data_IF_692798598723
#
_entry.id   IF_692798598723
#
_cell.length_a   1.000
_cell.length_b   1.000
_cell.length_c   1.000
_cell.angle_alpha   90.00
_cell.angle_beta   90.00
_cell.angle_gamma   90.00
#
_symmetry.space_group_name_H-M   'P 1'
#
loop_
_entity.id
_entity.type
_entity.pdbx_description
1 polymer ?
#
# COMPACT_ATOMS: atom_id res chain seq x y z
N UNK A 1 19.75 -31.75 3.51
CA UNK A 1 19.77 -30.63 3.83
C UNK A 1 19.95 -29.54 2.80
N UNK A 2 19.26 -29.25 1.47
CA UNK A 2 19.89 -28.15 0.85
C UNK A 2 18.58 -27.39 -0.47
N UNK A 3 17.25 -27.75 -0.20
CA UNK A 3 15.76 -27.47 -0.50
C UNK A 3 15.26 -26.61 -0.12
N UNK A 4 15.33 -25.68 0.88
CA UNK A 4 14.23 -25.14 1.19
C UNK A 4 14.30 -23.97 0.55
N UNK A 5 15.79 -23.41 0.26
CA UNK A 5 16.13 -21.99 -0.51
C UNK A 5 15.62 -21.79 -1.43
N UNK A 6 16.12 -22.39 -2.70
CA UNK A 6 15.34 -22.49 -3.60
C UNK A 6 14.40 -22.23 -3.67
N UNK A 7 13.31 -22.94 -3.17
CA UNK A 7 11.73 -23.37 -3.09
C UNK A 7 10.98 -21.71 -3.00
N UNK A 8 11.91 -21.17 -1.64
CA UNK A 8 11.48 -19.87 -0.90
C UNK A 8 11.87 -18.72 -2.29
N UNK A 9 13.00 -18.65 -3.07
CA UNK A 9 13.32 -17.91 -4.04
C UNK A 9 12.43 -17.99 -5.14
N UNK A 10 12.18 -19.18 -5.63
CA UNK A 10 11.26 -19.02 -6.72
C UNK A 10 9.39 -18.81 -6.38
N UNK A 11 8.78 -18.94 -4.73
CA UNK A 11 7.82 -18.28 -4.13
C UNK A 11 8.26 -16.88 -4.02
N UNK A 12 9.02 -16.34 -4.05
CA UNK A 12 9.24 -14.81 -4.21
C UNK A 12 9.20 -14.39 -5.13
N UNK A 13 9.83 -15.14 -6.42
CA UNK A 13 9.82 -14.67 -7.68
C UNK A 13 8.06 -14.45 -8.23
N UNK A 14 6.94 -14.80 -7.44
CA UNK A 14 5.49 -15.23 -7.71
C UNK A 14 4.81 -13.56 -7.19
N UNK A 15 5.56 -13.11 -6.54
CA UNK A 15 5.00 -11.83 -5.62
C UNK A 15 4.73 -11.04 -6.32
N UNK A 16 5.34 -10.67 -7.55
CA UNK A 16 5.58 -9.17 -8.65
C UNK A 16 4.87 -9.75 -9.64
N UNK A 17 4.03 -8.25 -9.15
CA UNK A 17 2.70 -8.24 -9.73
C UNK A 17 2.93 -6.34 -10.59
N UNK A 18 2.88 -6.14 -11.13
CA UNK A 18 3.47 -4.72 -11.92
C UNK A 18 2.61 -4.18 -11.80
N UNK A 19 2.01 -2.74 -11.09
CA UNK A 19 1.83 -2.33 -10.73
C UNK A 19 1.49 -1.42 -11.86
N UNK A 20 0.29 -0.68 -12.22
CA UNK A 20 0.10 0.31 -13.31
C UNK A 20 0.56 1.58 -13.38
N UNK A 21 0.87 1.93 -14.25
CA UNK A 21 1.65 3.52 -14.43
C UNK A 21 0.32 4.55 -14.15
N UNK A 22 -0.71 3.80 -14.49
CA UNK A 22 -1.85 5.28 -14.36
C UNK A 22 -2.80 4.58 -13.26
N UNK A 23 -2.44 3.81 -12.41
CA UNK A 23 -2.51 3.52 -10.75
C UNK A 23 -2.16 3.91 -9.98
N UNK A 24 -0.28 4.30 -10.52
CA UNK A 24 0.56 5.05 -9.73
C UNK A 24 0.11 6.79 -9.56
N UNK A 25 -0.06 7.04 -11.23
CA UNK A 25 -0.54 8.45 -11.50
C UNK A 25 -1.59 8.75 -10.79
N UNK A 26 -2.57 8.25 -10.74
CA UNK A 26 -3.48 8.32 -10.18
C UNK A 26 -3.39 8.58 -8.53
N UNK A 27 -2.65 7.46 -7.63
CA UNK A 27 -2.48 7.98 -6.42
C UNK A 27 -1.73 9.06 -5.94
N UNK A 28 -0.90 9.05 -7.23
CA UNK A 28 0.27 10.45 -6.41
C UNK A 28 -0.06 11.81 -6.83
N UNK A 29 -1.07 11.87 -7.76
CA UNK A 29 -1.82 13.14 -8.19
C UNK A 29 -2.76 13.58 -6.84
N UNK A 30 -3.12 12.60 -6.67
CA UNK A 30 -4.59 12.85 -5.38
C UNK A 30 -3.82 13.42 -4.41
N UNK A 31 -2.53 13.38 -3.65
CA UNK A 31 -1.62 13.78 -2.58
C UNK A 31 -0.97 15.15 -3.65
N UNK A 32 -0.69 15.30 -4.53
CA UNK A 32 -0.68 16.82 -5.39
C UNK A 32 -1.57 17.98 -5.46
N UNK A 33 -2.67 17.01 -5.50
CA UNK A 33 -4.30 18.13 -6.13
C UNK A 33 -4.02 18.67 -4.07
N UNK A 34 -3.28 18.24 -3.11
CA UNK A 34 -3.67 18.40 -2.03
C UNK A 34 -2.70 19.57 -1.94
N UNK A 35 -1.76 19.39 -1.89
CA UNK A 35 0.15 19.93 -1.13
C UNK A 35 0.31 19.86 -2.69
N UNK A 36 0.82 20.65 -3.71
CA UNK A 36 1.37 20.35 -4.67
C UNK A 36 3.13 20.87 -4.43
N UNK A 37 3.56 21.13 -3.52
CA UNK A 37 4.47 21.09 -2.68
C UNK A 37 5.26 19.50 -2.25
N UNK A 38 3.96 18.48 -1.84
CA UNK A 38 4.36 17.09 -1.28
C UNK A 38 5.67 16.80 -1.39
N UNK A 39 6.01 16.45 -2.85
CA UNK A 39 6.96 16.34 -3.38
C UNK A 39 8.42 17.19 -3.55
N UNK A 40 7.84 18.54 -3.55
CA UNK A 40 9.23 19.04 -3.96
C UNK A 40 10.19 19.49 -2.99
N UNK A 41 11.50 19.13 -3.56
CA UNK A 41 12.98 19.47 -2.58
C UNK A 41 13.21 17.58 -2.12
N UNK A 42 12.64 16.85 -2.31
CA UNK A 42 12.10 15.48 -1.80
C UNK A 42 13.07 14.53 -2.23
N UNK A 43 14.05 13.78 -1.50
CA UNK A 43 14.64 12.51 -1.69
C UNK A 43 13.49 11.17 -2.11
N UNK A 44 13.10 10.64 -3.28
CA UNK A 44 12.50 9.28 -3.11
C UNK A 44 13.22 8.39 -3.22
N UNK A 45 12.59 7.32 -2.62
CA UNK A 45 13.25 6.07 -2.57
C UNK A 45 11.95 4.97 -2.79
N UNK A 46 12.71 4.01 -4.44
CA UNK A 46 11.41 3.19 -4.90
C UNK A 46 11.85 2.29 -4.82
N UNK A 47 12.36 1.55 -3.77
CA UNK A 47 13.14 0.26 -4.35
C UNK A 47 11.86 -1.14 -5.10
N UNK A 48 12.47 -1.58 -6.12
CA UNK A 48 11.54 -2.57 -6.77
C UNK A 48 13.00 -3.73 -7.31
N UNK A 49 12.24 -4.56 -8.25
CA UNK A 49 12.81 -5.74 -8.62
C UNK A 49 13.68 -5.45 -10.11
N UNK A 50 13.18 -4.66 -10.72
CA UNK A 50 13.79 -3.94 -11.86
C UNK A 50 12.94 -2.55 -11.92
N UNK A 51 14.14 -1.72 -11.90
CA UNK A 51 13.90 -0.07 -12.18
C UNK A 51 13.26 0.27 -13.63
N UNK A 52 14.07 -1.09 -14.91
CA UNK A 52 13.57 -0.51 -15.93
C UNK A 52 12.01 -1.13 -16.45
N UNK A 53 11.61 -2.11 -15.58
CA UNK A 53 10.14 -3.00 -15.61
C UNK A 53 9.42 -2.19 -15.00
N UNK A 54 9.77 -1.17 -13.39
CA UNK A 54 9.38 -0.63 -12.13
C UNK A 54 8.50 0.91 -12.69
N UNK A 55 7.05 0.57 -12.77
CA UNK A 55 6.29 2.17 -13.17
C UNK A 55 6.35 3.13 -12.14
N UNK A 56 7.02 2.35 -10.90
CA UNK A 56 7.45 3.56 -9.96
C UNK A 56 8.21 4.74 -10.11
N UNK A 57 9.47 3.45 -10.75
CA UNK A 57 10.53 4.07 -11.25
C UNK A 57 10.55 5.01 -12.40
N UNK A 58 9.68 4.73 -13.39
CA UNK A 58 9.41 5.38 -14.63
C UNK A 58 8.61 6.62 -14.01
N UNK A 59 7.49 6.16 -13.73
CA UNK A 59 6.87 7.62 -12.48
C UNK A 59 7.45 8.95 -12.18
N UNK A 60 8.42 8.73 -11.39
CA UNK A 60 9.23 9.66 -10.57
C UNK A 60 10.41 10.15 -11.52
N UNK A 61 10.97 9.23 -11.97
CA UNK A 61 11.98 9.70 -13.16
C UNK A 61 11.85 11.05 -14.15
N UNK A 62 10.23 10.34 -14.96
CA UNK A 62 10.29 10.93 -16.14
C UNK A 62 9.19 12.41 -15.90
N UNK A 63 8.97 12.37 -14.21
CA UNK A 63 8.11 13.82 -13.64
C UNK A 63 9.09 14.22 -13.11
N UNK A 64 10.30 13.69 -12.80
CA UNK A 64 11.59 14.63 -11.59
C UNK A 64 11.36 15.74 -11.63
N UNK A 65 11.44 16.67 -12.65
CA UNK A 65 11.81 18.05 -12.80
C UNK A 65 10.48 18.36 -12.47
N UNK A 66 9.08 17.87 -13.17
CA UNK A 66 7.57 18.72 -12.74
C UNK A 66 7.29 18.52 -11.44
N UNK A 67 7.85 17.14 -10.72
CA UNK A 67 7.57 17.47 -9.34
C UNK A 67 8.79 18.34 -8.18
N UNK A 68 9.24 18.73 -8.85
CA UNK A 68 10.64 19.68 -8.33
C UNK A 68 11.92 18.28 -7.29
N UNK A 69 11.77 16.77 -7.62
CA UNK A 69 12.76 16.27 -6.98
C UNK A 69 13.70 16.81 -6.76
N UNK A 70 14.48 16.46 -5.69
CA UNK A 70 15.98 16.62 -5.36
C UNK A 70 16.67 15.36 -5.80
N UNK A 71 16.34 14.17 -5.58
CA UNK A 71 16.35 12.81 -6.08
C UNK A 71 15.92 11.86 -5.91
N UNK A 72 15.96 10.66 -6.88
CA UNK A 72 15.40 9.75 -7.02
C UNK A 72 16.17 8.41 -6.70
N UNK A 73 16.04 7.63 -5.48
CA UNK A 73 16.78 6.57 -5.10
C UNK A 73 16.43 5.11 -5.74
N UNK A 74 16.97 4.53 -5.87
CA UNK A 74 16.21 2.43 -6.48
C UNK A 74 16.87 1.48 -6.07
N UNK A 75 16.99 0.51 -5.39
CA UNK A 75 17.55 -0.51 -5.76
C UNK A 75 16.78 -1.71 -6.45
N UNK A 76 18.00 -2.46 -7.12
CA UNK A 76 17.08 -3.80 -8.47
C UNK A 76 17.86 -5.07 -7.87
N UNK A 77 17.41 -5.94 -7.77
CA UNK A 77 17.85 -7.78 -7.95
C UNK A 77 18.34 -7.92 -9.07
N UNK A 78 19.73 -8.99 -8.79
CA UNK A 78 20.58 -9.65 -9.94
C UNK A 78 19.94 -10.63 -9.49
N UNK A 79 19.34 -11.55 -11.17
CA UNK A 79 19.64 -11.06 -12.52
C UNK A 79 17.78 -10.59 -13.38
N UNK A 80 18.23 -9.29 -13.03
CA UNK A 80 16.83 -8.52 -13.89
C UNK A 80 16.72 -9.38 -15.27
N UNK A 81 15.81 -9.83 -15.47
CA UNK A 81 15.69 -10.49 -16.66
C UNK A 81 15.85 -9.54 -18.08
N UNK A 82 15.96 -8.01 -18.14
CA UNK A 82 15.79 -7.17 -18.75
C UNK A 82 17.11 -6.36 -18.64
N UNK A 83 17.96 -6.09 -17.33
CA UNK A 83 19.18 -5.46 -17.22
C UNK A 83 19.77 -6.28 -18.09
N UNK A 84 19.84 -7.57 -17.87
CA UNK A 84 20.91 -8.54 -18.37
C UNK A 84 20.20 -8.67 -19.94
N UNK A 85 19.65 -8.37 -20.69
CA UNK A 85 19.04 -8.72 -21.80
C UNK A 85 18.86 -7.67 -22.87
N UNK A 86 18.43 -6.62 -22.17
CA UNK A 86 18.84 -4.94 -22.53
C UNK A 86 20.73 -4.86 -22.71
N UNK A 87 21.27 -5.21 -21.94
CA UNK A 87 22.95 -5.57 -21.77
C UNK A 87 23.32 -6.03 -23.07
N UNK A 88 22.09 -6.81 -24.22
CA UNK A 88 22.54 -6.89 -25.46
C UNK A 88 22.70 -5.81 -26.34
N UNK A 89 21.55 -5.40 -25.85
CA UNK A 89 21.16 -4.00 -27.05
C UNK A 89 23.09 -2.92 -26.32
N UNK A 90 23.31 -3.28 -25.20
CA UNK A 90 24.62 -2.33 -24.51
C UNK A 90 25.23 -2.96 -25.13
N UNK A 91 26.43 -2.83 -26.05
CA UNK A 91 27.37 -3.84 -26.70
C UNK A 91 28.17 -4.01 -25.49
N UNK A 92 28.82 -5.00 -25.47
CA UNK A 92 30.31 -5.86 -25.29
C UNK A 92 30.97 -5.48 -24.36
N UNK A 93 30.95 -5.14 -23.04
CA UNK A 93 31.77 -4.23 -22.58
C UNK A 93 33.09 -4.47 -21.99
N UNK A 94 34.02 -4.60 -23.00
CA UNK A 94 35.15 -4.85 -22.92
C UNK A 94 36.40 -4.36 -21.38
N UNK A 95 35.18 -3.18 -20.48
CA UNK A 95 36.30 -3.58 -18.79
C UNK A 95 35.88 -4.08 -18.02
N UNK A 96 34.89 -5.03 -18.06
CA UNK A 96 34.54 -5.94 -17.01
C UNK A 96 35.42 -6.99 -17.23
N UNK A 97 36.49 -6.88 -16.22
CA UNK A 97 37.28 -8.09 -16.16
C UNK A 97 36.82 -9.84 -15.43
N UNK A 98 36.55 -10.53 -16.28
CA UNK A 98 35.54 -11.70 -16.09
C UNK A 98 36.54 -12.24 -14.61
N UNK A 99 35.24 -12.01 -13.36
CA UNK A 99 35.75 -12.69 -11.91
C UNK A 99 35.70 -13.93 -12.09
N UNK A 100 36.92 -14.80 -12.17
CA UNK A 100 36.34 -15.95 -12.15
C UNK A 100 35.65 -16.31 -10.72
N UNK A 101 34.74 -17.30 -10.97
CA UNK A 101 33.83 -17.21 -9.80
C UNK A 101 32.66 -17.75 -10.18
N UNK A 102 31.35 -18.24 -9.40
CA UNK A 102 29.96 -18.20 -9.13
C UNK A 102 29.28 -16.79 -9.55
N UNK A 103 28.83 -16.49 -10.41
CA UNK A 103 27.95 -15.26 -10.52
C UNK A 103 27.69 -14.39 -8.98
N UNK A 104 28.16 -13.56 -7.96
CA UNK A 104 27.34 -13.16 -6.77
C UNK A 104 26.28 -12.75 -7.37
N UNK A 105 25.08 -12.84 -6.59
CA UNK A 105 23.97 -12.37 -7.20
C UNK A 105 23.88 -11.38 -5.95
N UNK A 106 24.41 -10.30 -6.89
CA UNK A 106 24.15 -8.83 -6.09
C UNK A 106 23.09 -7.57 -6.24
N UNK A 107 22.57 -7.13 -5.33
CA UNK A 107 21.77 -5.65 -6.06
C UNK A 107 22.45 -4.76 -7.39
N UNK A 108 21.86 -3.91 -7.64
CA UNK A 108 22.26 -2.79 -8.06
C UNK A 108 21.86 -1.35 -7.42
N UNK A 109 21.94 -0.42 -7.02
CA UNK A 109 21.39 0.89 -7.00
C UNK A 109 21.41 2.01 -8.24
N UNK A 110 20.99 2.84 -7.72
CA UNK A 110 20.07 3.67 -9.00
C UNK A 110 19.93 5.12 -8.33
N UNK A 111 20.69 5.95 -8.55
CA UNK A 111 20.70 7.73 -8.01
C UNK A 111 20.60 8.17 -8.89
N UNK A 112 19.78 9.01 -9.01
CA UNK A 112 19.49 10.04 -10.13
C UNK A 112 19.00 11.52 -9.49
N UNK A 113 19.77 12.55 -9.83
CA UNK A 113 19.98 13.57 -9.16
C UNK A 113 19.40 14.66 -10.23
N UNK A 114 19.66 14.59 -11.57
CA UNK A 114 19.61 15.13 -12.48
C UNK A 114 18.75 14.69 -13.87
N UNK A 115 18.30 15.07 -14.44
CA UNK A 115 17.39 14.56 -15.67
C UNK A 115 17.62 15.85 -16.53
N UNK A 116 18.07 15.41 -18.12
CA UNK A 116 17.49 16.13 -19.34
C UNK A 116 17.92 15.19 -20.73
N UNK A 117 17.20 15.84 -21.87
CA UNK A 117 16.90 15.66 -23.18
C UNK A 117 18.85 15.38 -23.47
N UNK A 118 19.32 14.15 -23.72
CA UNK A 118 20.67 13.54 -24.40
C UNK A 118 21.18 13.49 -25.60
N UNK A 119 19.63 13.13 -26.41
CA UNK A 119 20.47 13.10 -27.83
C UNK A 119 20.10 14.30 -28.46
N UNK A 120 18.99 15.47 -27.94
CA UNK A 120 18.63 16.62 -28.65
C UNK A 120 17.80 16.49 -29.19
N UNK A 121 16.69 15.68 -28.91
CA UNK A 121 14.96 15.68 -29.71
C UNK A 121 14.54 16.57 -29.21
N UNK A 122 14.51 17.12 -28.19
CA UNK A 122 13.38 18.00 -27.47
C UNK A 122 12.69 17.14 -26.35
N UNK A 123 12.73 15.87 -26.38
CA UNK A 123 11.86 15.00 -25.42
C UNK A 123 12.69 14.33 -24.86
N UNK A 124 12.23 14.35 -23.55
CA UNK A 124 13.01 13.50 -21.98
C UNK A 124 12.33 12.37 -22.26
N UNK A 125 13.29 10.81 -22.13
CA UNK A 125 12.39 9.87 -21.76
C UNK A 125 13.56 8.98 -21.52
N UNK A 126 13.40 7.36 -21.05
CA UNK A 126 13.80 6.31 -20.42
C UNK A 126 15.13 6.39 -21.30
N UNK A 127 15.16 6.71 -22.73
CA UNK A 127 16.73 6.22 -23.35
C UNK A 127 17.78 7.53 -22.70
N UNK A 128 17.62 8.55 -22.50
CA UNK A 128 17.72 9.31 -22.06
C UNK A 128 18.58 9.01 -20.91
N UNK A 129 18.01 8.51 -19.85
CA UNK A 129 18.37 8.20 -18.69
C UNK A 129 19.10 7.47 -18.84
N UNK A 130 18.98 5.92 -19.41
CA UNK A 130 20.01 5.29 -19.70
C UNK A 130 21.45 5.83 -20.27
N UNK A 131 21.41 6.80 -20.86
CA UNK A 131 22.44 7.38 -21.82
C UNK A 131 23.35 8.39 -20.97
N UNK A 132 22.21 8.88 -19.58
CA UNK A 132 22.96 9.77 -18.21
C UNK A 132 24.15 8.55 -17.51
N UNK A 133 23.05 7.47 -17.40
CA UNK A 133 24.10 6.48 -15.99
C UNK A 133 24.84 6.01 -16.82
N UNK A 134 25.37 5.93 -18.28
CA UNK A 134 26.55 5.07 -18.78
C UNK A 134 27.63 6.62 -18.93
N UNK A 135 26.90 7.51 -18.42
CA UNK A 135 28.17 8.71 -18.69
C UNK A 135 28.38 9.07 -17.49
N UNK A 136 27.80 8.47 -16.54
CA UNK A 136 27.81 8.58 -14.89
C UNK A 136 28.16 10.12 -14.77
N UNK A 137 27.95 10.97 -15.16
CA UNK A 137 28.21 12.82 -14.43
C UNK A 137 27.75 12.88 -13.39
N UNK A 138 26.26 13.28 -12.91
CA UNK A 138 25.63 13.50 -11.78
C UNK A 138 24.34 12.71 -11.28
N UNK A 139 24.42 11.26 -12.27
CA UNK A 139 23.89 9.95 -11.57
C UNK A 139 24.20 9.14 -11.44
N UNK A 140 24.29 8.23 -10.74
CA UNK A 140 24.67 7.06 -10.41
C UNK A 140 24.26 5.60 -10.44
N UNK A 141 24.97 4.88 -10.98
CA UNK A 141 24.52 3.13 -11.32
C UNK A 141 25.94 2.17 -10.97
N UNK A 142 25.53 1.59 -9.83
CA UNK A 142 26.63 0.91 -9.22
C UNK A 142 26.09 -0.35 -8.68
N UNK A 143 27.10 -1.79 -8.82
CA UNK A 143 26.47 -2.75 -7.68
C UNK A 143 26.41 -2.55 -6.20
N UNK A 144 25.34 -3.11 -5.41
CA UNK A 144 25.80 -3.44 -4.31
C UNK A 144 26.63 -4.43 -3.92
N UNK A 145 27.34 -4.36 -2.72
CA UNK A 145 28.03 -5.61 -1.87
C UNK A 145 26.71 -6.83 -1.70
N UNK A 146 25.62 -6.35 -1.23
CA UNK A 146 24.78 -7.16 -0.94
C UNK A 146 23.88 -8.07 -1.55
N UNK A 147 23.08 -8.22 -1.16
CA UNK A 147 21.25 -9.32 -2.45
C UNK A 147 20.81 -7.85 -2.47
N UNK A 148 20.42 -6.81 -1.86
CA UNK A 148 19.97 -5.86 -2.04
C UNK A 148 18.14 -5.80 -1.19
N UNK A 149 18.32 -6.84 -0.21
CA UNK A 149 17.31 -7.07 0.71
C UNK A 149 17.35 -5.40 1.68
N UNK A 150 16.24 -5.16 2.24
CA UNK A 150 15.42 -3.76 2.37
C UNK A 150 15.85 -3.85 3.84
N UNK A 151 16.89 -4.61 4.47
CA UNK A 151 17.36 -5.01 5.68
C UNK A 151 18.55 -5.07 6.15
N UNK A 152 19.28 -4.49 4.37
CA UNK A 152 20.86 -5.04 4.47
C UNK A 152 21.08 -3.70 4.95
N UNK A 153 22.06 -3.51 6.08
CA UNK A 153 22.83 -2.45 6.02
C UNK A 153 23.04 -0.82 4.53
N UNK A 154 23.43 -1.74 3.60
CA UNK A 154 23.34 -1.00 2.35
C UNK A 154 22.07 -0.11 1.95
N UNK A 155 20.98 -1.10 1.97
CA UNK A 155 19.62 -0.19 1.90
C UNK A 155 19.16 0.33 2.51
N UNK A 156 19.51 0.14 3.98
CA UNK A 156 19.22 1.02 5.20
C UNK A 156 20.19 2.21 5.03
N UNK A 157 21.16 2.28 4.70
CA UNK A 157 21.42 3.91 4.42
C UNK A 157 21.30 4.45 2.95
N UNK A 158 20.94 3.99 2.47
CA UNK A 158 19.85 4.71 0.90
C UNK A 158 18.68 5.28 1.08
N UNK A 159 17.53 4.22 2.24
CA UNK A 159 16.41 4.50 3.34
C UNK A 159 17.02 5.93 4.16
N UNK A 160 17.99 5.53 4.17
CA UNK A 160 17.94 7.00 5.61
C UNK A 160 18.16 8.49 4.91
N UNK A 161 18.84 7.97 3.56
CA UNK A 161 19.21 9.32 3.14
C UNK A 161 17.61 10.16 1.94
N UNK A 162 16.31 9.42 2.09
CA UNK A 162 15.32 9.44 1.32
C UNK A 162 14.34 10.08 2.49
N UNK A 163 13.75 10.59 1.61
CA UNK A 163 12.44 11.62 2.61
C UNK A 163 11.01 10.69 2.71
N UNK A 164 11.00 10.23 1.68
CA UNK A 164 9.15 9.69 1.05
C UNK A 164 9.87 8.25 0.15
N UNK A 165 9.21 7.06 0.96
CA UNK A 165 9.24 5.94 0.63
C UNK A 165 7.94 5.95 -0.60
N UNK A 166 8.23 5.19 -1.78
CA UNK A 166 7.03 4.59 -2.92
C UNK A 166 7.41 3.65 -3.11
N UNK A 167 6.65 2.41 -2.77
CA UNK A 167 6.52 1.29 -4.10
C UNK A 167 5.51 0.17 -3.54
N UNK A 168 5.86 -1.06 -3.86
CA UNK A 168 5.11 -2.32 -3.58
C UNK A 168 5.83 -2.93 -3.07
N UNK A 169 5.83 -3.37 -1.54
CA UNK A 169 6.51 -4.02 -1.05
C UNK A 169 6.18 -5.73 -0.97
N UNK A 170 6.97 -6.83 -0.71
CA UNK A 170 6.65 -7.96 -0.75
C UNK A 170 5.70 -8.25 1.07
N UNK A 171 4.42 -8.45 0.47
CA UNK A 171 3.10 -8.98 1.33
C UNK A 171 3.45 -9.56 2.50
N UNK A 172 4.55 -10.64 2.16
CA UNK A 172 4.95 -11.31 3.33
C UNK A 172 5.68 -10.60 4.35
N UNK A 173 6.10 -9.80 3.81
CA UNK A 173 7.17 -8.80 4.61
C UNK A 173 6.76 -7.60 5.12
N UNK A 174 5.42 -7.14 4.62
CA UNK A 174 5.06 -6.01 5.28
C UNK A 174 4.89 -5.34 6.46
N UNK A 175 4.63 -6.20 7.90
CA UNK A 175 4.81 -5.69 9.05
C UNK A 175 5.85 -5.33 9.40
N UNK A 176 7.28 -5.74 9.23
CA UNK A 176 8.79 -5.63 8.95
C UNK A 176 9.17 -3.98 8.39
N UNK A 177 8.61 -4.52 7.26
CA UNK A 177 9.04 -3.04 6.54
C UNK A 177 7.76 -2.09 6.87
N UNK A 178 6.66 -1.97 7.55
CA UNK A 178 6.12 -0.58 7.79
C UNK A 178 6.98 -0.45 9.06
N UNK A 179 7.18 -1.54 9.86
CA UNK A 179 8.08 -0.88 11.37
C UNK A 179 9.39 -0.05 10.75
N UNK A 180 10.36 -0.44 9.56
CA UNK A 180 11.58 0.17 9.30
C UNK A 180 11.34 1.51 9.06
N UNK A 181 9.99 1.39 8.24
CA UNK A 181 9.31 3.19 7.43
C UNK A 181 9.32 3.82 8.95
N UNK A 182 8.56 3.62 9.73
CA UNK A 182 8.51 4.35 11.25
C UNK A 182 9.25 4.75 12.33
N UNK A 183 10.81 3.20 11.99
CA UNK A 183 11.17 3.88 13.23
C UNK A 183 12.54 4.83 12.31
N UNK A 184 12.95 4.80 11.16
CA UNK A 184 13.60 5.90 10.31
C UNK A 184 12.46 7.07 10.05
N UNK A 185 11.32 7.08 10.50
CA UNK A 185 10.83 8.30 10.04
C UNK A 185 10.01 8.86 8.68
N UNK A 186 10.20 8.14 8.36
CA UNK A 186 9.62 7.86 6.70
C UNK A 186 8.19 8.17 6.92
N UNK A 187 8.12 9.28 5.09
CA UNK A 187 6.69 9.08 4.30
C UNK A 187 6.54 8.37 3.90
N UNK A 188 5.49 7.68 3.60
CA UNK A 188 5.50 6.84 2.57
C UNK A 188 4.16 6.55 1.26
N UNK A 189 4.24 6.24 0.52
CA UNK A 189 3.30 5.58 -0.07
C UNK A 189 3.30 4.20 -0.72
N UNK A 190 2.56 3.32 -0.23
CA UNK A 190 2.97 1.93 -0.59
C UNK A 190 1.80 1.29 -0.74
N UNK A 191 1.86 -0.63 -1.55
CA UNK A 191 0.65 -1.49 -1.44
C UNK A 191 0.97 -2.20 -0.78
N UNK A 192 -0.48 -2.76 -0.33
CA UNK A 192 -0.67 -3.60 0.63
C UNK A 192 -1.75 -4.73 0.88
N UNK A 193 -1.94 -6.27 1.30
CA UNK A 193 -2.96 -6.38 0.87
C UNK A 193 -4.13 -5.87 2.25
N UNK A 194 -5.14 -5.55 1.64
CA UNK A 194 -6.85 -4.83 2.19
C UNK A 194 -6.78 -5.56 3.48
N UNK A 195 -6.40 -7.10 4.05
CA UNK A 195 -6.34 -7.47 5.27
C UNK A 195 -5.63 -7.12 6.38
N UNK A 196 -4.33 -6.38 6.30
CA UNK A 196 -3.29 -6.17 7.13
C UNK A 196 -3.88 -4.82 7.77
N UNK A 197 -4.99 -4.29 7.39
CA UNK A 197 -5.56 -3.10 8.13
C UNK A 197 -5.92 -3.49 9.93
N UNK A 198 -6.58 -4.87 9.85
CA UNK A 198 -6.88 -5.43 11.37
C UNK A 198 -5.93 -6.01 11.75
N UNK A 199 -4.43 -6.09 11.27
CA UNK A 199 -3.28 -6.08 12.09
C UNK A 199 -2.78 -5.80 13.67
N UNK A 200 -2.31 -6.37 14.40
CA UNK A 200 -2.65 -5.83 16.07
C UNK A 200 -1.60 -4.41 15.75
N UNK A 201 -0.40 -4.60 14.87
CA UNK A 201 0.20 -3.85 15.14
C UNK A 201 0.23 -2.61 14.18
N UNK A 202 -1.08 -2.56 13.23
CA UNK A 202 -1.89 -1.57 12.13
C UNK A 202 -2.30 -1.05 12.45
N UNK A 203 -3.31 -1.86 13.08
CA UNK A 203 -4.81 -1.27 13.17
C UNK A 203 -4.72 0.21 14.56
N UNK A 204 -3.57 0.08 15.30
CA UNK A 204 -3.32 1.24 16.00
C UNK A 204 -2.90 2.19 15.79
N UNK A 205 -2.15 2.02 14.53
CA UNK A 205 -1.28 3.76 14.02
C UNK A 205 -2.57 3.83 13.16
N UNK A 206 -3.54 3.27 12.40
CA UNK A 206 -4.70 3.92 11.96
C UNK A 206 -5.35 4.76 13.15
N UNK A 207 -5.73 3.68 14.19
CA UNK A 207 -6.73 4.92 15.46
C UNK A 207 -5.98 5.83 15.32
N UNK A 208 -4.59 5.46 15.74
CA UNK A 208 -3.58 6.90 16.30
C UNK A 208 -3.62 8.36 14.86
N UNK A 209 -4.03 7.93 13.87
CA UNK A 209 -3.92 8.47 12.88
C UNK A 209 -2.30 8.77 12.64
N UNK A 210 -1.71 7.88 12.48
CA UNK A 210 -0.52 7.52 12.01
C UNK A 210 -0.17 6.99 10.65
N UNK A 211 -1.55 6.14 9.89
CA UNK A 211 -1.22 5.64 9.01
C UNK A 211 -2.88 5.38 8.58
N UNK A 212 -2.89 6.03 7.05
CA UNK A 212 -4.03 5.55 6.50
C UNK A 212 -4.61 5.04 5.52
N UNK A 213 -5.87 4.68 4.83
CA UNK A 213 -5.82 4.56 3.28
C UNK A 213 -5.02 5.22 2.53
N UNK A 214 -4.72 5.08 1.62
CA UNK A 214 -4.41 6.13 0.09
C UNK A 214 -6.13 6.44 -0.46
N UNK A 215 -5.70 6.74 -1.73
CA UNK A 215 -6.88 7.63 -2.24
C UNK A 215 -7.37 6.60 -3.53
N UNK A 216 -7.01 5.37 -4.00
CA UNK A 216 -7.93 4.39 -4.25
C UNK A 216 -9.15 3.66 -3.69
N UNK A 217 -10.21 3.71 -4.38
CA UNK A 217 -11.32 3.52 -3.65
C UNK A 217 -10.83 1.69 -3.27
N UNK A 218 -11.20 1.27 -2.45
CA UNK A 218 -11.75 -0.53 -1.78
C UNK A 218 -12.56 -1.03 -2.56
N UNK A 219 -13.49 -0.47 -3.59
CA UNK A 219 -14.40 -1.36 -4.27
C UNK A 219 -13.64 -1.41 -5.69
N UNK A 220 -12.09 -1.08 -5.85
CA UNK A 220 -11.47 -1.49 -7.10
C UNK A 220 -10.58 -2.21 -6.78
N UNK A 221 -10.19 -3.12 -7.39
CA UNK A 221 -9.04 -4.73 -7.50
C UNK A 221 -8.02 -3.93 -7.98
N UNK A 222 -7.14 -3.94 -7.70
CA UNK A 222 -5.15 -3.38 -8.24
C UNK A 222 -5.43 -5.07 -8.83
N UNK A 223 -5.01 -4.39 -10.20
CA UNK A 223 -4.90 -5.39 -11.77
C UNK A 223 -3.55 -5.05 -11.88
N UNK A 224 -2.82 -6.52 -11.97
CA UNK A 224 -1.21 -6.59 -11.71
C UNK A 224 -0.95 -7.38 -13.08
N UNK A 225 -0.14 -7.28 -13.83
CA UNK A 225 0.54 -7.46 -15.20
C UNK A 225 0.92 -9.13 -14.56
N UNK A 226 0.42 -10.35 -15.11
CA UNK A 226 0.90 -11.58 -15.25
C UNK A 226 2.34 -11.43 -14.98
N UNK A 227 3.29 -12.45 -14.73
CA UNK A 227 4.53 -12.82 -15.65
C UNK A 227 4.67 -13.53 -16.69
N UNK A 228 5.21 -13.51 -17.84
CA UNK A 228 5.34 -14.54 -18.86
C UNK A 228 5.45 -16.22 -18.28
N UNK A 229 4.60 -16.65 -19.16
CA UNK A 229 4.91 -18.13 -18.93
C UNK A 229 4.10 -19.01 -17.43
N UNK A 230 4.08 -17.89 -16.39
CA UNK A 230 2.76 -18.45 -15.47
C UNK A 230 1.74 -19.77 -15.73
N UNK A 231 1.03 -20.77 -15.51
CA UNK A 231 0.43 -21.22 -15.33
C UNK A 231 -0.93 -21.29 -14.17
N UNK A 232 -1.64 -20.17 -14.98
CA UNK A 232 -2.99 -19.86 -14.63
C UNK A 232 -4.27 -20.44 -14.27
N UNK A 233 -4.03 -21.95 -14.91
CA UNK A 233 -4.94 -22.92 -15.02
C UNK A 233 -5.96 -23.05 -13.59
N UNK A 234 -5.12 -23.33 -12.57
CA UNK A 234 -5.31 -23.44 -11.44
C UNK A 234 -6.28 -22.72 -10.23
N UNK A 235 -6.05 -21.05 -11.05
CA UNK A 235 -6.72 -19.99 -10.40
C UNK A 235 -8.24 -19.94 -10.68
N UNK A 236 -8.97 -19.61 -10.02
CA UNK A 236 -10.10 -18.80 -10.29
C UNK A 236 -10.38 -17.93 -11.21
N UNK A 237 -11.32 -17.78 -12.41
CA UNK A 237 -11.63 -17.06 -13.17
C UNK A 237 -11.85 -15.69 -12.56
N UNK A 238 -12.50 -15.73 -11.74
CA UNK A 238 -12.95 -14.42 -10.94
C UNK A 238 -11.40 -13.71 -10.59
N UNK A 239 -10.06 -14.52 -10.46
CA UNK A 239 -8.85 -13.87 -9.81
C UNK A 239 -8.14 -13.52 -11.24
N UNK A 240 -8.39 -13.41 -12.49
CA UNK A 240 -8.13 -13.25 -13.64
C UNK A 240 -8.90 -12.48 -14.58
N UNK A 241 -7.98 -11.14 -15.32
CA UNK A 241 -8.71 -10.45 -16.39
C UNK A 241 -7.91 -10.49 -17.32
N UNK A 242 -8.85 -10.71 -18.65
CA UNK A 242 -7.93 -10.57 -19.73
C UNK A 242 -8.18 -9.19 -20.71
N UNK A 243 -7.17 -8.25 -21.11
CA UNK A 243 -7.65 -6.66 -21.66
C UNK A 243 -6.56 -7.01 -22.77
N UNK A 244 -6.85 -7.05 -24.16
CA UNK A 244 -6.18 -6.75 -25.16
C UNK A 244 -4.89 -7.54 -25.23
N UNK A 245 -5.21 -8.66 -25.01
CA UNK A 245 -4.11 -10.02 -25.07
C UNK A 245 -3.16 -9.70 -23.88
N UNK A 246 -3.38 -8.94 -22.49
CA UNK A 246 -2.65 -8.90 -21.83
C UNK A 246 -3.24 -9.73 -20.56
N UNK A 247 -2.75 -10.43 -19.68
CA UNK A 247 -3.50 -10.98 -18.68
C UNK A 247 -2.95 -10.52 -17.51
N UNK A 248 -4.16 -9.92 -16.85
CA UNK A 248 -4.53 -9.31 -15.56
C UNK A 248 -4.41 -10.35 -14.11
N UNK A 249 -3.85 -10.59 -13.12
CA UNK A 249 -3.92 -11.11 -11.99
C UNK A 249 -4.78 -9.76 -10.94
N UNK A 250 -5.99 -9.83 -10.56
CA UNK A 250 -6.67 -9.51 -9.75
C UNK A 250 -6.01 -9.63 -8.33
N UNK A 251 -5.85 -8.58 -7.34
CA UNK A 251 -5.37 -8.63 -5.66
C UNK A 251 -6.36 -7.88 -5.05
N UNK A 252 -6.59 -7.86 -3.81
CA UNK A 252 -7.69 -7.44 -2.90
C UNK A 252 -6.14 -6.48 -2.18
N UNK A 253 -5.26 -5.83 -3.00
CA UNK A 253 -4.82 -4.85 -2.48
C UNK A 253 -5.42 -3.49 -2.30
N UNK A 254 -4.53 -2.49 -1.66
CA UNK A 254 -4.66 -1.25 -1.09
C UNK A 254 -3.56 -0.23 -1.09
N UNK A 255 -4.00 1.00 -1.59
CA UNK A 255 -2.71 1.89 -0.80
C UNK A 255 -2.57 2.19 1.07
N UNK A 256 -1.35 2.22 1.26
CA UNK A 256 -1.44 2.88 2.88
C UNK A 256 -0.46 3.91 2.53
N UNK A 257 -0.16 4.74 3.80
CA UNK A 257 -0.40 6.06 3.42
C UNK A 257 -0.27 7.17 4.70
N UNK A 258 1.08 7.85 4.83
CA UNK A 258 1.07 8.41 5.83
C UNK A 258 1.53 10.52 5.71
N UNK A 259 1.23 10.15 4.12
CA UNK A 259 0.98 11.88 3.42
C UNK A 259 -0.39 12.10 2.93
N UNK A 260 -0.39 13.24 3.44
CA UNK A 260 -2.23 13.92 3.74
C UNK A 260 -2.78 14.13 2.28
N UNK A 261 -3.86 13.77 2.24
CA UNK A 261 -4.91 13.75 1.04
C UNK A 261 -6.29 14.63 0.34
N UNK A 262 -6.83 14.89 0.13
CA UNK A 262 -7.79 15.60 0.31
C UNK A 262 -9.31 14.36 0.35
N UNK A 263 -9.30 13.45 0.08
CA UNK A 263 -9.82 12.34 0.34
C UNK A 263 -10.22 12.46 1.70
N UNK A 264 -9.11 12.27 2.62
CA UNK A 264 -9.40 12.25 4.08
C UNK A 264 -9.79 13.31 4.64
N UNK A 265 -10.00 14.70 4.19
CA UNK A 265 -10.70 15.49 4.70
C UNK A 265 -12.29 15.73 4.31
N UNK A 266 -12.77 14.27 3.33
CA UNK A 266 -14.28 14.68 2.91
C UNK A 266 -15.33 14.15 4.08
N UNK A 267 -15.88 14.39 4.23
CA UNK A 267 -16.70 14.20 5.36
C UNK A 267 -17.93 13.22 4.52
N UNK A 268 -18.72 12.46 5.01
CA UNK A 268 -19.47 11.79 4.19
C UNK A 268 -21.30 12.34 4.78
N UNK A 269 -22.08 12.45 3.42
CA UNK A 269 -23.11 12.69 3.65
C UNK A 269 -23.81 12.02 4.16
N UNK A 270 -24.45 12.17 5.71
CA UNK A 270 -25.21 11.34 6.55
C UNK A 270 -27.31 11.26 6.33
N UNK A 271 -27.66 10.27 6.64
CA UNK A 271 -29.06 10.64 6.67
C UNK A 271 -29.18 10.07 8.44
N UNK A 272 -30.77 10.25 8.81
CA UNK A 272 -31.03 10.21 10.17
C UNK A 272 -31.22 9.09 10.45
N UNK A 273 -31.17 7.97 11.46
CA UNK A 273 -31.70 6.83 11.75
C UNK A 273 -33.22 6.53 10.90
N UNK A 274 -34.25 7.25 10.84
CA UNK A 274 -35.55 7.18 10.85
C UNK A 274 -35.68 7.63 9.15
N UNK A 275 -34.45 7.92 8.33
CA UNK A 275 -34.47 8.54 7.11
C UNK A 275 -33.38 7.22 6.56
N UNK A 276 -32.93 6.78 7.04
CA UNK A 276 -32.22 5.65 6.99
C UNK A 276 -33.11 4.01 6.98
N UNK A 277 -33.71 4.16 7.53
CA UNK A 277 -34.66 2.73 7.70
C UNK A 277 -36.02 2.98 6.29
N UNK A 278 -36.31 4.02 6.18
CA UNK A 278 -37.51 4.56 5.08
C UNK A 278 -36.54 4.38 3.67
N UNK A 279 -35.29 4.79 3.17
CA UNK A 279 -34.98 5.30 2.13
C UNK A 279 -33.69 4.62 2.14
N UNK A 280 -32.84 3.94 2.69
CA UNK A 280 -31.75 3.41 2.09
C UNK A 280 -32.17 2.13 1.62
N UNK A 281 -31.50 2.06 0.08
CA UNK A 281 -31.88 0.41 -0.70
C UNK A 281 -31.49 -0.59 0.68
N UNK A 282 -30.13 -0.47 1.03
CA UNK A 282 -29.98 -1.60 1.77
C UNK A 282 -29.95 -1.80 3.25
N UNK A 283 -31.64 -1.10 3.83
CA UNK A 283 -31.83 -1.03 4.80
C UNK A 283 -33.14 -1.54 5.07
N UNK A 284 -33.73 -1.16 3.42
CA UNK A 284 -35.04 -1.85 3.30
C UNK A 284 -35.76 -3.20 4.02
N UNK A 285 -36.52 -3.42 4.90
CA UNK A 285 -37.06 -4.67 5.75
C UNK A 285 -37.24 -4.45 6.77
N UNK A 286 -35.85 -3.46 8.05
CA UNK A 286 -34.79 -3.03 8.80
C UNK A 286 -36.17 -2.20 9.75
N UNK A 287 -37.01 -2.06 11.09
CA UNK A 287 -37.88 -1.42 11.19
C UNK A 287 -36.86 -0.40 12.24
N UNK A 288 -35.81 -1.13 12.86
CA UNK A 288 -34.89 -0.45 13.85
C UNK A 288 -33.31 -0.81 13.72
N UNK A 289 -32.26 -0.13 14.14
CA UNK A 289 -30.89 -0.89 14.13
C UNK A 289 -30.75 -1.96 15.56
N UNK A 290 -30.03 -2.74 15.02
CA UNK A 290 -29.71 -4.02 16.07
C UNK A 290 -28.57 -3.55 16.94
N UNK A 291 -28.75 -4.07 18.25
CA UNK A 291 -27.91 -3.55 19.06
C UNK A 291 -27.04 -5.21 19.40
N UNK A 292 -25.78 -4.70 19.97
CA UNK A 292 -24.72 -6.00 20.00
C UNK A 292 -25.34 -6.44 21.45
N UNK A 293 -25.13 -7.92 21.62
CA UNK A 293 -25.48 -8.93 22.83
C UNK A 293 -24.19 -8.52 23.58
N UNK A 294 -23.07 -8.06 23.47
CA UNK A 294 -22.14 -8.32 23.71
C UNK A 294 -21.03 -6.51 23.95
N UNK A 295 -21.47 -5.91 23.19
CA UNK A 295 -20.83 -4.42 23.17
C UNK A 295 -22.07 -3.39 23.41
N UNK A 296 -21.63 -2.23 23.67
CA UNK A 296 -22.44 -0.79 24.13
C UNK A 296 -22.57 -0.38 22.66
N UNK A 297 -23.09 -0.80 21.30
CA UNK A 297 -22.75 -0.61 20.12
C UNK A 297 -23.98 -0.83 19.40
N UNK A 298 -24.36 -0.06 18.68
CA UNK A 298 -25.66 -0.24 17.32
C UNK A 298 -24.25 -1.31 16.14
N UNK A 299 -25.49 -2.27 15.39
CA UNK A 299 -24.68 -2.85 14.43
C UNK A 299 -24.90 -1.79 13.17
N UNK A 300 -24.25 -1.10 12.46
CA UNK A 300 -24.36 -0.41 11.49
C UNK A 300 -23.69 -1.29 10.08
N UNK A 301 -24.43 -2.13 8.96
CA UNK A 301 -24.20 -2.80 8.39
C UNK A 301 -23.49 -2.45 6.86
N UNK A 302 -23.76 -1.36 7.08
CA UNK A 302 -23.36 -0.41 5.59
C UNK A 302 -22.63 0.74 5.94
N UNK A 303 -21.56 1.44 5.06
CA UNK A 303 -21.25 2.63 5.65
C UNK A 303 -22.06 3.95 5.48
N UNK A 304 -23.04 3.44 4.34
CA UNK A 304 -23.96 4.78 3.71
C UNK A 304 -25.21 4.34 5.01
N UNK A 305 -25.13 3.57 5.71
CA UNK A 305 -26.14 3.39 6.69
C UNK A 305 -26.11 4.02 8.39
N UNK A 306 -24.63 4.96 7.99
CA UNK A 306 -24.31 5.54 9.32
C UNK A 306 -25.09 6.34 9.83
N UNK A 307 -26.01 7.02 10.88
CA UNK A 307 -26.82 7.72 11.30
C UNK A 307 -26.29 8.97 11.38
N UNK A 308 -26.71 10.35 11.06
CA UNK A 308 -26.17 11.30 11.45
C UNK A 308 -26.77 11.86 12.59
N UNK A 309 -27.66 11.46 13.60
CA UNK A 309 -28.21 11.46 14.85
C UNK A 309 -28.26 10.74 15.91
N UNK A 310 -27.14 9.57 15.63
CA UNK A 310 -27.08 8.33 16.48
C UNK A 310 -25.52 9.49 17.07
N UNK A 311 -25.62 9.23 18.69
CA UNK A 311 -24.36 9.58 19.25
C UNK A 311 -23.21 8.73 19.64
N UNK A 312 -23.86 7.25 20.46
CA UNK A 312 -23.57 6.33 20.46
C UNK A 312 -22.34 6.01 19.77
N UNK A 313 -21.64 4.86 20.38
CA UNK A 313 -20.71 3.74 19.36
C UNK A 313 -21.52 2.76 17.87
N UNK A 314 -20.86 2.91 16.92
CA UNK A 314 -21.53 2.43 16.17
C UNK A 314 -20.07 1.24 15.46
N UNK A 315 -20.99 0.11 15.37
CA UNK A 315 -20.16 -0.91 14.59
C UNK A 315 -20.06 -0.76 13.00
N UNK A 316 -19.44 -0.11 12.29
CA UNK A 316 -19.31 -0.13 10.74
C UNK A 316 -18.15 -1.52 10.38
N UNK A 317 -18.75 -1.53 9.05
CA UNK A 317 -17.91 -2.98 8.36
C UNK A 317 -16.11 -2.27 8.20
N UNK A 318 -15.41 -3.01 8.36
CA UNK A 318 -13.76 -3.09 8.37
C UNK A 318 -13.41 -1.95 6.97
N UNK A 319 -14.38 -2.04 5.98
CA UNK A 319 -14.04 -1.28 4.55
C UNK A 319 -14.33 -0.16 4.72
N UNK A 320 -14.72 0.23 5.91
CA UNK A 320 -15.13 1.71 6.34
C UNK A 320 -13.57 2.59 6.45
N UNK A 321 -12.94 2.48 6.82
CA UNK A 321 -11.58 3.11 6.64
C UNK A 321 -10.89 3.39 5.22
N UNK A 322 -11.75 2.75 3.92
CA UNK A 322 -11.77 3.68 2.81
C UNK A 322 -12.43 5.14 2.59
N UNK A 323 -13.44 5.26 3.75
CA UNK A 323 -13.95 6.47 3.45
C UNK A 323 -13.95 7.54 5.28
N UNK A 324 -13.08 6.81 5.76
CA UNK A 324 -12.91 7.21 7.02
C UNK A 324 -12.56 8.41 7.16
N UNK A 325 -12.97 9.90 7.89
CA UNK A 325 -12.35 10.70 7.72
C UNK A 325 -11.94 10.85 9.39
N UNK A 326 -11.04 11.68 10.21
CA UNK A 326 -10.62 12.33 10.56
C UNK A 326 -11.24 13.30 11.48
N UNK A 327 -11.66 14.30 11.16
CA UNK A 327 -12.54 15.11 10.97
C UNK A 327 -14.08 14.76 11.41
N UNK A 328 -14.55 13.62 11.04
CA UNK A 328 -16.12 13.35 11.11
C UNK A 328 -16.20 12.16 12.43
N UNK A 329 -15.44 11.88 12.79
CA UNK A 329 -15.20 10.58 13.30
C UNK A 329 -14.06 9.64 13.93
N UNK A 330 -14.40 9.31 15.32
CA UNK A 330 -13.12 9.15 16.50
C UNK A 330 -13.37 7.50 15.98
N UNK A 331 -12.05 6.89 15.63
CA UNK A 331 -12.23 5.09 15.59
C UNK A 331 -11.81 4.76 17.24
N UNK A 332 -12.43 4.19 17.66
CA UNK A 332 -12.24 3.39 19.08
C UNK A 332 -11.40 2.31 19.15
N UNK A 333 -11.87 1.16 18.19
CA UNK A 333 -11.44 -0.46 18.14
C UNK A 333 -11.99 -1.15 17.09
N UNK A 334 -11.60 -2.22 16.74
CA UNK A 334 -12.09 -2.98 15.91
C UNK A 334 -12.46 -4.51 16.90
N UNK A 335 -13.47 -4.75 16.10
CA UNK A 335 -14.15 -6.40 16.76
C UNK A 335 -13.82 -7.44 15.40
N UNK A 336 -12.75 -7.91 15.26
CA UNK A 336 -12.34 -8.98 14.33
C UNK A 336 -11.48 -10.24 14.66
N UNK A 337 -11.89 -10.57 15.80
CA UNK A 337 -12.34 -12.08 16.45
C UNK A 337 -10.57 -12.37 16.78
N UNK A 338 -9.37 -10.96 16.92
CA UNK A 338 -8.35 -11.12 17.91
C UNK A 338 -8.44 -9.90 19.05
N UNK A 339 -9.84 -9.54 19.13
CA UNK A 339 -10.11 -8.23 20.25
C UNK A 339 -9.73 -8.76 21.65
N UNK A 340 -10.41 -9.79 22.03
CA UNK A 340 -9.87 -9.97 23.39
C UNK A 340 -8.47 -10.24 23.87
N UNK A 341 -7.45 -10.49 22.93
CA UNK A 341 -5.90 -10.38 22.74
C UNK A 341 -5.39 -9.19 22.49
N UNK A 342 -5.93 -8.09 21.37
CA UNK A 342 -5.24 -6.93 21.32
C UNK A 342 -6.24 -5.74 21.43
N UNK A 343 -7.47 -5.72 22.39
CA UNK A 343 -7.67 -4.42 22.85
C UNK A 343 -7.15 -4.29 23.97
N UNK A 344 -6.81 -2.70 24.28
CA UNK A 344 -6.35 -2.55 25.78
C UNK A 344 -7.90 -2.57 26.53
N UNK A 345 -7.38 -2.80 27.94
CA UNK A 345 -8.23 -3.27 29.05
C UNK A 345 -9.66 -2.07 29.10
N UNK A 346 -9.13 -0.62 29.40
CA UNK A 346 -9.47 0.16 29.12
C UNK A 346 -10.90 0.35 27.68
N UNK A 347 -10.38 0.05 27.03
CA UNK A 347 -11.50 0.50 25.81
C UNK A 347 -12.35 -0.95 25.57
N UNK A 348 -12.07 -2.26 25.94
CA UNK A 348 -12.87 -2.96 26.74
C UNK A 348 -14.15 -2.89 27.46
N UNK A 349 -13.30 -2.02 28.19
CA UNK A 349 -14.40 -1.87 29.90
C UNK A 349 -15.49 -0.75 29.14
N UNK A 350 -15.18 0.63 28.38
CA UNK A 350 -15.52 1.51 27.91
C UNK A 350 -16.89 1.00 26.72
N UNK A 351 -16.58 -0.17 25.87
CA UNK A 351 -17.46 -0.63 25.47
C UNK A 351 -18.32 -1.53 25.78
N UNK A 352 -18.08 -1.81 27.43
CA UNK A 352 -19.03 -2.34 28.09
C UNK A 352 -19.09 -3.98 27.37
N UNK A 353 -17.65 -4.87 27.15
CA UNK A 353 -17.54 -5.87 26.28
C UNK A 353 -18.31 -6.86 27.21
N UNK A 354 -19.07 -8.00 26.77
CA UNK A 354 -19.11 -8.94 27.53
C UNK A 354 -18.99 -10.15 26.72
N UNK A 355 -17.68 -11.31 27.28
CA UNK A 355 -17.44 -12.35 26.30
C UNK A 355 -18.68 -13.31 26.30
N UNK A 356 -19.05 -13.71 25.00
CA UNK A 356 -19.70 -14.45 24.43
C UNK A 356 -18.93 -15.90 24.09
N UNK A 357 -19.32 -16.78 24.04
CA UNK A 357 -18.53 -18.32 23.33
C UNK A 357 -18.74 -18.09 21.83
N UNK A 358 -19.92 -17.28 21.15
CA UNK A 358 -20.46 -17.41 19.71
C UNK A 358 -19.00 -15.85 19.70
N UNK A 359 -18.69 -15.04 20.05
CA UNK A 359 -18.09 -14.20 19.22
C UNK A 359 -16.38 -14.21 19.34
N UNK A 360 -15.56 -15.77 19.21
CA UNK A 360 -14.86 -16.44 18.83
C UNK A 360 -13.71 -15.05 18.98
N UNK A 361 -13.54 -14.54 19.93
CA UNK A 361 -11.91 -14.05 20.49
C UNK A 361 -12.66 -11.94 20.66
N UNK A 362 -13.89 -12.05 20.48
CA UNK A 362 -14.26 -11.21 20.46
C UNK A 362 -15.08 -9.85 19.18
N UNK A 363 -15.42 -10.75 17.98
CA UNK A 363 -16.33 -10.54 17.38
C UNK A 363 -17.58 -9.67 17.47
N UNK A 364 -18.26 -8.88 17.35
CA UNK A 364 -20.09 -8.56 17.79
C UNK A 364 -20.44 -9.54 17.21
N UNK A 365 -21.86 -9.91 17.90
CA UNK A 365 -22.86 -10.77 18.50
C UNK A 365 -24.32 -9.85 17.94
N UNK A 366 -24.69 -10.31 17.21
CA UNK A 366 -26.34 -9.78 17.50
C UNK A 366 -27.39 -10.65 17.36
N UNK A 367 -27.81 -10.96 18.06
CA UNK A 367 -29.31 -12.14 18.28
C UNK A 367 -28.38 -13.47 18.65
N UNK A 368 -27.05 -14.26 19.38
CA UNK A 368 -26.77 -15.02 19.40
C UNK A 368 -26.28 -15.40 18.38
N UNK A 369 -25.94 -14.61 17.10
CA UNK A 369 -25.18 -14.71 16.15
C UNK A 369 -23.64 -13.88 15.77
N UNK A 370 -22.92 -14.19 15.45
CA UNK A 370 -21.49 -13.61 15.09
C UNK A 370 -21.90 -13.15 13.86
N UNK A 371 -21.01 -11.47 13.98
CA UNK A 371 -21.28 -10.96 13.02
C UNK A 371 -19.53 -10.77 11.95
N UNK A 372 -19.77 -10.28 10.73
CA UNK A 372 -18.07 -9.97 10.12
C UNK A 372 -17.56 -8.99 11.31
N UNK A 373 -15.90 -8.79 11.06
CA UNK A 373 -15.56 -8.05 11.67
C UNK A 373 -16.04 -6.04 11.45
N UNK A 374 -15.90 -5.87 12.60
CA UNK A 374 -16.71 -4.52 13.14
C UNK A 374 -15.49 -3.27 13.25
N UNK A 375 -15.66 -1.77 12.94
CA UNK A 375 -14.70 -0.97 13.59
C UNK A 375 -15.25 -0.38 14.39
N UNK A 376 -15.30 -0.42 15.46
CA UNK A 376 -15.90 0.75 16.59
C UNK A 376 -15.96 2.61 16.26
N UNK A 377 -16.68 3.29 15.70
CA UNK A 377 -16.64 4.34 15.62
C UNK A 377 -17.57 5.48 16.23
N UNK A 378 -16.95 6.81 16.37
CA UNK A 378 -18.18 7.40 17.19
C UNK A 378 -17.96 8.65 16.56
N UNK A 379 -18.97 9.58 16.02
CA UNK A 379 -19.49 10.79 15.49
C UNK A 379 -17.84 12.17 16.41
N UNK A 380 -17.07 12.78 15.65
CA UNK A 380 -16.72 13.73 16.40
C UNK A 380 -17.92 15.05 16.71
N UNK A 381 -17.85 15.19 18.13
CA UNK A 381 -18.83 16.81 18.29
C UNK A 381 -17.94 17.55 17.55
N UNK A 382 -18.81 18.44 16.91
CA UNK A 382 -18.63 19.63 16.36
C UNK A 382 -18.30 20.85 17.20
N UNK A 383 -16.90 21.12 17.47
CA UNK A 383 -16.71 22.37 18.66
C UNK A 383 -17.45 23.53 17.68
N UNK A 384 -18.89 23.49 18.80
CA UNK A 384 -19.45 25.08 18.20
C UNK A 384 -18.82 26.55 18.88
#
# INVERSE_FOLDING_TARGET
MANSNLTNAKKAKNDEFYTQYSDIQKEIEAYLEYDPDTFKDKVIYCNCDDPFESNFFRYFVLNFLRLGLKRLITTSYKPSPIANTQLVLFGDDKTITPVKGRPKITANKFIINEVGDMDGDGAFNLQDIAEQLKVNKNNEWAPLDGDGDFRSPECIELLKQSDIVVTNPPFSLYREYLKQLFDHNKKFVIITNKNTITYKEVFPLIKTDRLWAGTMSFSKDILFIAPKDVDLSSKPKTAIRIVDGVTYLRSPSIWVTNLDHGRRHQSLTLMTMADNLKFNKKMKGKTTYDHYDNYDAIEVPFTNAIPSDYDGVMGVPISFIDKYSPDQFEIIWQASGNTRASAPKDILTSLNYRQRPEDRGGCTVVNGRRTYGRIFIKKRKIAI
#
